data_IF_475485044959
#
_entry.id   IF_475485044959
#
_cell.length_a   1.000
_cell.length_b   1.000
_cell.length_c   1.000
_cell.angle_alpha   90.00
_cell.angle_beta   90.00
_cell.angle_gamma   90.00
#
_symmetry.space_group_name_H-M   'P 1'
#
loop_
_entity.id
_entity.type
_entity.pdbx_description
1 polymer ?
#
# COMPACT_ATOMS: atom_id res chain seq x y z
N UNK A 1 -11.69 -12.22 7.12
CA UNK A 1 -12.21 -11.20 7.53
C UNK A 1 -13.88 -11.30 7.17
N UNK A 2 -14.70 -12.00 6.32
CA UNK A 2 -15.45 -11.65 5.57
C UNK A 2 -16.45 -12.21 7.21
N UNK A 3 -16.55 -13.11 8.41
CA UNK A 3 -17.11 -13.25 9.17
C UNK A 3 -17.33 -12.57 10.35
N UNK A 4 -15.72 -11.26 10.27
CA UNK A 4 -15.80 -10.51 11.61
C UNK A 4 -16.80 -9.55 11.60
N UNK A 5 -16.76 -8.98 13.11
CA UNK A 5 -17.24 -7.69 13.41
C UNK A 5 -16.92 -6.10 12.76
N UNK A 6 -15.21 -6.49 12.27
CA UNK A 6 -14.89 -5.30 11.35
C UNK A 6 -15.18 -5.08 10.13
N UNK A 7 -15.14 -3.54 10.14
CA UNK A 7 -16.14 -2.75 9.45
C UNK A 7 -15.16 -3.07 7.98
N UNK A 8 -14.00 -2.49 7.95
CA UNK A 8 -12.83 -2.38 7.03
C UNK A 8 -11.59 -3.28 7.11
N UNK A 9 -10.99 -3.61 6.66
CA UNK A 9 -9.39 -3.47 7.16
C UNK A 9 -8.54 -3.37 5.47
N UNK A 10 -7.97 -1.88 5.36
CA UNK A 10 -7.21 -1.26 4.58
C UNK A 10 -5.50 -1.74 4.33
N UNK A 11 -5.37 -2.08 3.47
CA UNK A 11 -3.72 -3.09 3.37
C UNK A 11 -3.02 -1.96 2.04
N UNK A 12 -2.05 -2.10 2.17
CA UNK A 12 -0.67 -1.47 1.14
C UNK A 12 -1.03 -2.89 -0.10
N UNK A 13 -0.47 -2.64 -1.35
CA UNK A 13 -0.08 -3.57 -2.06
C UNK A 13 1.87 -4.25 -2.26
N UNK A 14 2.27 -4.02 -1.03
CA UNK A 14 3.55 -4.21 -0.67
C UNK A 14 3.33 -5.69 -0.57
N UNK A 15 3.07 -6.87 -0.85
CA UNK A 15 2.46 -8.06 -0.96
C UNK A 15 1.68 -8.11 -2.18
N UNK A 16 1.64 -9.08 -3.03
CA UNK A 16 0.55 -9.47 -4.09
C UNK A 16 -0.43 -10.13 -3.34
N UNK A 17 -1.89 -9.57 -4.06
CA UNK A 17 -3.04 -9.85 -3.78
C UNK A 17 -3.14 -11.21 -4.07
N UNK A 18 -3.67 -11.87 -2.85
CA UNK A 18 -4.15 -13.44 -3.40
C UNK A 18 -5.50 -13.27 -3.92
N UNK A 19 -6.54 -13.96 -4.35
CA UNK A 19 -7.66 -14.26 -4.74
C UNK A 19 -8.75 -13.96 -4.02
N UNK A 20 -8.34 -14.71 -2.49
CA UNK A 20 -9.03 -14.24 -1.12
C UNK A 20 -9.52 -12.85 -1.05
N UNK A 21 -7.97 -11.76 -1.21
CA UNK A 21 -7.93 -10.39 -0.95
C UNK A 21 -9.10 -9.95 -1.96
N UNK A 22 -9.22 -10.58 -3.44
CA UNK A 22 -9.97 -9.55 -4.65
C UNK A 22 -11.03 -10.03 -4.55
N UNK A 23 -11.54 -11.16 -3.90
CA UNK A 23 -13.26 -11.07 -3.27
C UNK A 23 -13.63 -10.26 -2.38
N UNK A 24 -12.87 -10.28 -1.48
CA UNK A 24 -13.18 -10.05 0.25
C UNK A 24 -13.69 -8.56 -0.09
N UNK A 25 -14.97 -7.98 -0.21
CA UNK A 25 -15.66 -7.08 -0.02
C UNK A 25 -15.41 -6.33 1.28
N UNK A 26 -14.82 -6.46 1.82
CA UNK A 26 -14.53 -5.73 3.34
C UNK A 26 -12.90 -5.36 3.40
N UNK A 27 -12.31 -5.59 2.33
CA UNK A 27 -10.91 -5.04 2.15
C UNK A 27 -10.65 -3.98 0.84
N UNK A 28 -10.01 -3.39 1.48
CA UNK A 28 -9.85 -2.36 0.82
C UNK A 28 -8.31 -1.97 0.89
N UNK A 29 -7.57 -1.92 -0.52
CA UNK A 29 -6.11 -1.79 -1.09
C UNK A 29 -5.50 -0.81 -1.28
N UNK A 30 -4.88 -0.07 -1.07
CA UNK A 30 -4.10 1.40 -1.53
C UNK A 30 -2.50 0.98 -1.89
N UNK A 31 -2.54 1.68 -3.24
CA UNK A 31 -1.24 1.69 -3.84
C UNK A 31 0.15 2.04 -3.09
N UNK A 32 1.34 1.96 -2.83
CA UNK A 32 1.90 2.35 -2.37
C UNK A 32 3.25 2.72 -3.59
N UNK A 33 2.97 2.03 -4.72
CA UNK A 33 3.81 2.58 -6.09
C UNK A 33 4.02 4.06 -6.10
N UNK A 34 4.04 4.80 -6.33
CA UNK A 34 4.37 6.44 -6.26
C UNK A 34 5.23 6.64 -5.66
N UNK A 35 4.69 6.37 -3.93
CA UNK A 35 5.41 6.71 -2.72
C UNK A 35 7.20 6.06 -3.42
N UNK A 36 7.45 4.37 -3.38
CA UNK A 36 8.17 3.70 -4.10
C UNK A 36 8.86 4.22 -5.39
N UNK A 37 8.51 4.99 -5.95
CA UNK A 37 9.03 5.19 -7.06
C UNK A 37 9.19 6.67 -7.07
N UNK A 38 9.08 7.99 -6.21
CA UNK A 38 9.67 8.82 -5.54
C UNK A 38 10.72 8.28 -4.47
N UNK A 39 10.67 7.88 -4.21
CA UNK A 39 12.02 7.55 -3.29
C UNK A 39 13.33 6.45 -3.70
N UNK A 40 12.44 6.10 -5.14
CA UNK A 40 13.64 5.26 -5.75
C UNK A 40 14.74 6.48 -6.39
N UNK A 41 13.45 7.51 -7.06
CA UNK A 41 14.02 8.68 -8.07
C UNK A 41 14.93 9.26 -6.94
N UNK A 42 14.68 9.52 -5.50
CA UNK A 42 15.35 10.32 -4.96
C UNK A 42 17.10 9.87 -3.93
N UNK A 43 16.82 8.81 -4.17
CA UNK A 43 18.24 7.49 -4.00
C UNK A 43 18.76 7.92 -4.80
N UNK A 44 18.52 7.90 -6.50
CA UNK A 44 19.11 7.76 -7.83
C UNK A 44 19.75 9.29 -7.51
N UNK A 45 19.14 10.28 -7.25
CA UNK A 45 19.61 12.05 -7.63
C UNK A 45 20.39 12.55 -6.06
N UNK A 46 20.35 11.26 -4.72
CA UNK A 46 21.29 11.72 -3.66
C UNK A 46 20.32 13.08 -3.41
N UNK A 47 18.91 13.23 -3.80
CA UNK A 47 17.86 14.34 -2.61
C UNK A 47 17.33 13.56 -1.68
N UNK A 48 17.36 14.34 -0.78
CA UNK A 48 16.21 13.74 0.68
C UNK A 48 14.89 13.25 0.54
N UNK A 49 15.36 12.18 0.86
CA UNK A 49 14.00 10.60 0.85
C UNK A 49 13.00 11.28 2.30
N UNK A 50 13.35 12.31 2.99
CA UNK A 50 12.48 12.30 4.31
C UNK A 50 11.55 13.31 4.08
N UNK A 51 11.31 14.25 2.98
CA UNK A 51 9.98 15.19 2.45
C UNK A 51 9.06 14.47 2.01
N UNK A 52 8.90 12.88 1.94
CA UNK A 52 8.12 12.07 1.70
C UNK A 52 7.22 12.01 2.76
N UNK A 53 7.50 11.83 4.26
CA UNK A 53 7.12 11.76 5.41
C UNK A 53 6.22 13.29 5.91
N UNK A 54 5.93 14.18 5.36
CA UNK A 54 5.32 15.51 5.63
C UNK A 54 4.05 15.47 5.14
#
# INVERSE_FOLDING_TARGET
ISSSKLAELVITDSIMATEAVRVSKKIRRITIAPLLAEAIHRISHETSVSSLFD
#
